data_IF_354248220372
#
_entry.id   IF_354248220372
#
_cell.length_a   1.000
_cell.length_b   1.000
_cell.length_c   1.000
_cell.angle_alpha   90.00
_cell.angle_beta   90.00
_cell.angle_gamma   90.00
#
_symmetry.space_group_name_H-M   'P 1'
#
loop_
_entity.id
_entity.type
_entity.pdbx_description
1 polymer ?
#
# COMPACT_ATOMS: atom_id res chain seq x y z
N UNK A 1 -18.40 39.84 -18.44
CA UNK A 1 -19.18 39.48 -17.29
C UNK A 1 -18.69 37.61 -17.42
N UNK A 2 -17.96 37.23 -15.75
CA UNK A 2 -17.36 36.55 -15.66
C UNK A 2 -18.86 35.95 -14.87
N UNK A 3 -18.41 33.93 -15.16
CA UNK A 3 -19.96 33.46 -14.61
C UNK A 3 -18.83 31.95 -15.08
N UNK A 4 -17.38 31.41 -14.89
CA UNK A 4 -16.98 30.31 -13.33
C UNK A 4 -18.73 29.76 -12.85
N UNK A 5 -18.73 28.67 -13.34
CA UNK A 5 -19.15 27.09 -12.66
C UNK A 5 -18.95 26.20 -13.47
N UNK A 6 -18.63 24.95 -13.02
CA UNK A 6 -17.94 24.42 -12.27
C UNK A 6 -16.59 23.12 -12.78
N UNK A 7 -15.32 23.00 -12.76
CA UNK A 7 -14.63 22.34 -11.73
C UNK A 7 -15.18 20.70 -11.75
N UNK A 8 -15.30 20.27 -13.31
CA UNK A 8 -14.77 18.65 -13.40
C UNK A 8 -13.59 18.24 -14.37
N UNK A 9 -12.47 18.90 -13.56
CA UNK A 9 -11.39 18.12 -13.84
C UNK A 9 -11.28 17.38 -12.64
N UNK A 10 -11.79 16.27 -13.05
CA UNK A 10 -11.66 14.93 -12.63
C UNK A 10 -10.05 14.83 -12.29
N UNK A 11 -9.52 14.80 -11.15
CA UNK A 11 -8.02 14.91 -11.11
C UNK A 11 -7.66 13.99 -12.57
N UNK A 12 -6.96 14.27 -13.26
CA UNK A 12 -5.91 13.27 -14.21
C UNK A 12 -5.44 12.90 -13.70
N UNK A 13 -5.28 11.74 -13.54
CA UNK A 13 -4.17 10.54 -12.98
C UNK A 13 -2.76 11.24 -13.72
N UNK A 14 -2.06 11.80 -13.19
CA UNK A 14 -0.37 12.92 -13.92
C UNK A 14 -0.23 11.44 -15.23
N UNK A 15 -0.32 11.71 -16.09
CA UNK A 15 -0.07 10.73 -17.39
C UNK A 15 1.30 9.90 -16.99
N UNK A 16 1.20 8.93 -16.55
CA UNK A 16 2.61 8.35 -16.07
C UNK A 16 3.83 8.59 -17.34
N UNK A 17 3.42 8.33 -18.54
CA UNK A 17 4.61 9.27 -19.38
C UNK A 17 4.95 10.89 -18.75
N UNK A 18 4.41 11.62 -18.03
CA UNK A 18 5.03 13.09 -17.61
C UNK A 18 5.83 12.41 -16.28
N UNK A 19 5.53 11.16 -16.09
CA UNK A 19 6.23 10.94 -14.71
C UNK A 19 7.27 10.39 -15.11
N UNK A 20 6.90 9.57 -16.19
CA UNK A 20 8.55 9.35 -16.03
C UNK A 20 9.29 9.93 -17.13
N UNK A 21 8.87 10.56 -18.01
CA UNK A 21 9.86 11.62 -18.94
C UNK A 21 10.66 12.83 -17.67
N UNK A 22 9.74 12.93 -16.72
CA UNK A 22 10.46 13.68 -15.57
C UNK A 22 11.44 13.17 -14.62
N UNK A 23 11.75 11.77 -13.90
CA UNK A 23 12.13 10.38 -14.10
C UNK A 23 13.42 10.52 -14.77
N UNK A 24 13.16 10.28 -15.63
CA UNK A 24 14.44 9.79 -17.27
C UNK A 24 15.52 11.43 -17.50
N UNK A 25 14.97 12.53 -17.52
CA UNK A 25 15.67 13.37 -17.03
C UNK A 25 16.33 13.89 -15.87
N UNK A 26 16.00 13.64 -15.14
CA UNK A 26 16.40 13.47 -13.69
C UNK A 26 17.47 12.79 -13.10
N UNK A 27 17.51 11.64 -13.58
CA UNK A 27 17.78 10.00 -12.99
C UNK A 27 19.21 9.58 -14.21
N UNK A 28 19.22 10.12 -15.65
CA UNK A 28 19.50 9.78 -16.78
C UNK A 28 19.35 8.70 -17.02
N UNK A 29 18.12 7.65 -16.51
CA UNK A 29 18.26 6.20 -16.77
C UNK A 29 17.09 6.10 -18.01
N UNK A 30 16.90 5.10 -18.69
CA UNK A 30 16.29 4.99 -19.87
C UNK A 30 14.61 4.31 -19.42
N UNK A 31 13.84 4.43 -20.83
CA UNK A 31 12.50 4.20 -19.87
C UNK A 31 12.31 3.09 -18.78
N UNK A 32 12.92 1.62 -20.37
CA UNK A 32 12.51 0.31 -19.67
C UNK A 32 13.53 -0.10 -18.24
N UNK A 33 14.15 0.71 -17.77
CA UNK A 33 15.09 0.46 -16.57
C UNK A 33 14.08 1.16 -15.37
N UNK A 34 13.57 2.53 -15.50
CA UNK A 34 12.68 3.18 -14.42
C UNK A 34 10.96 2.40 -14.63
N UNK A 35 10.51 1.74 -15.50
CA UNK A 35 9.24 1.27 -15.19
C UNK A 35 9.70 -0.30 -15.14
N UNK A 36 10.94 -1.06 -14.63
CA UNK A 36 11.02 -2.22 -14.60
C UNK A 36 11.58 -2.01 -13.06
N UNK A 37 11.81 -0.73 -12.40
CA UNK A 37 12.49 -0.01 -11.46
C UNK A 37 10.79 -0.24 -10.01
N UNK A 38 9.83 0.62 -10.83
CA UNK A 38 8.56 0.66 -10.78
C UNK A 38 7.43 -0.09 -10.33
N UNK A 39 7.60 -1.48 -11.29
CA UNK A 39 7.24 -2.36 -11.32
C UNK A 39 7.53 -3.07 -9.57
N UNK A 40 8.85 -3.14 -9.84
CA UNK A 40 9.86 -4.12 -8.76
C UNK A 40 8.76 -3.32 -7.19
N UNK A 41 9.26 -2.00 -7.09
CA UNK A 41 8.55 -1.40 -5.77
C UNK A 41 7.02 -1.81 -5.54
N UNK A 42 6.27 -1.71 -7.00
CA UNK A 42 4.73 -1.77 -7.06
C UNK A 42 4.11 -2.82 -6.20
N UNK A 43 4.70 -3.89 -7.16
CA UNK A 43 4.46 -5.98 -6.62
C UNK A 43 4.84 -6.07 -5.58
N UNK A 44 6.09 -5.43 -4.58
CA UNK A 44 6.76 -5.24 -3.02
C UNK A 44 5.83 -5.04 -2.12
N UNK A 45 5.22 -3.46 -2.78
CA UNK A 45 4.09 -2.84 -2.03
C UNK A 45 2.85 -3.82 -1.88
N UNK A 46 2.50 -4.10 -3.01
CA UNK A 46 0.64 -4.97 -3.39
C UNK A 46 0.97 -6.45 -2.58
N UNK A 47 2.37 -7.29 -2.54
CA UNK A 47 2.53 -8.52 -1.78
C UNK A 47 2.25 -8.04 -0.15
N UNK A 48 3.27 -7.19 0.37
CA UNK A 48 3.11 -6.73 1.73
C UNK A 48 1.44 -6.45 1.87
N UNK A 49 0.97 -5.87 1.23
CA UNK A 49 -0.48 -5.23 1.12
C UNK A 49 -1.20 -6.61 1.41
N UNK A 50 -1.31 -7.17 0.76
CA UNK A 50 -1.71 -8.77 0.38
C UNK A 50 -1.42 -9.89 1.61
N UNK A 51 -0.37 -9.28 2.26
CA UNK A 51 0.08 -11.06 2.92
C UNK A 51 -0.44 -10.14 4.28
N UNK A 52 -0.36 -8.82 4.96
CA UNK A 52 -0.82 -8.26 5.85
C UNK A 52 -2.60 -8.88 6.01
N UNK A 53 -3.28 -8.38 5.28
CA UNK A 53 -4.86 -9.20 4.71
C UNK A 53 -5.01 -10.65 4.88
N UNK A 54 -4.63 -11.35 4.43
CA UNK A 54 -4.27 -12.83 4.69
C UNK A 54 -3.96 -12.86 5.82
N UNK A 55 -2.74 -12.48 6.22
CA UNK A 55 -2.47 -12.52 8.09
C UNK A 55 -3.88 -12.51 8.70
N UNK A 56 -3.94 -10.89 8.12
CA UNK A 56 -5.01 -10.54 9.67
C UNK A 56 -7.00 -11.42 9.36
N UNK A 57 -6.95 -11.92 8.24
CA UNK A 57 -7.63 -13.16 8.04
C UNK A 57 -7.62 -14.69 8.80
N UNK A 58 -6.55 -14.84 8.88
CA UNK A 58 -5.89 -16.48 9.33
C UNK A 58 -5.57 -17.35 8.40
N UNK A 59 -5.72 -16.24 7.13
CA UNK A 59 -5.34 -17.28 5.74
C UNK A 59 -3.72 -17.97 5.40
N UNK A 60 -2.86 -16.79 6.02
CA UNK A 60 -1.61 -17.26 6.21
C UNK A 60 -1.62 -17.66 7.32
N UNK A 61 -0.38 -18.34 7.90
CA UNK A 61 0.42 -18.90 9.14
C UNK A 61 1.14 -17.79 9.78
N UNK A 62 1.32 -17.93 11.11
CA UNK A 62 2.37 -17.45 11.44
C UNK A 62 3.82 -16.96 10.72
N UNK A 63 4.44 -18.46 10.41
CA UNK A 63 5.77 -18.41 10.15
C UNK A 63 5.42 -17.83 8.46
N UNK A 64 4.74 -17.95 7.37
CA UNK A 64 4.36 -17.78 6.74
C UNK A 64 4.31 -15.93 6.41
N UNK A 65 3.75 -15.45 7.26
CA UNK A 65 3.61 -14.42 7.46
C UNK A 65 4.66 -13.17 7.59
N UNK A 66 5.68 -14.14 9.00
CA UNK A 66 7.02 -13.69 9.47
C UNK A 66 8.01 -13.93 7.78
N UNK A 67 7.73 -14.65 7.34
CA UNK A 67 8.65 -14.60 5.87
C UNK A 67 8.44 -13.74 4.87
N UNK A 68 6.79 -13.17 4.91
CA UNK A 68 6.51 -12.35 4.01
C UNK A 68 6.69 -11.08 4.70
N UNK A 69 6.56 -10.34 5.58
CA UNK A 69 6.09 -9.42 6.30
C UNK A 69 7.44 -8.83 7.53
N UNK A 70 8.12 -9.95 7.93
CA UNK A 70 8.97 -9.62 8.98
C UNK A 70 8.54 -10.29 10.41
N UNK A 71 9.02 -10.59 11.81
CA UNK A 71 8.80 -9.95 12.64
C UNK A 71 8.00 -9.21 13.38
N UNK A 72 8.57 -8.38 13.28
CA UNK A 72 8.12 -6.87 13.69
C UNK A 72 6.90 -6.71 13.31
N UNK A 73 6.26 -6.83 12.17
CA UNK A 73 5.25 -6.04 11.54
C UNK A 73 3.89 -7.39 11.83
N UNK A 74 4.73 -8.57 11.62
CA UNK A 74 3.50 -9.48 12.36
C UNK A 74 2.73 -9.08 14.05
N UNK A 75 4.34 -8.86 14.43
CA UNK A 75 3.80 -8.84 16.02
C UNK A 75 3.17 -7.29 16.34
N UNK A 76 3.24 -6.51 15.79
CA UNK A 76 2.39 -5.15 15.58
C UNK A 76 1.04 -5.72 15.06
N UNK A 77 0.46 -6.48 14.08
CA UNK A 77 -0.86 -6.53 13.70
C UNK A 77 -1.35 -7.36 14.74
N UNK A 78 -0.67 -8.52 15.47
CA UNK A 78 -1.32 -9.52 16.59
C UNK A 78 -1.96 -8.49 17.68
N UNK A 79 -0.40 -7.99 18.06
CA UNK A 79 -0.88 -6.81 19.28
C UNK A 79 -2.60 -5.89 18.98
N UNK A 80 -2.40 -5.20 17.24
CA UNK A 80 -3.56 -4.70 17.29
C UNK A 80 -4.77 -5.23 17.46
N UNK A 81 -5.21 -6.54 16.36
CA UNK A 81 -6.09 -7.51 16.90
C UNK A 81 -6.52 -7.95 18.12
N UNK A 82 -5.25 -8.53 18.99
CA UNK A 82 -5.32 -8.63 20.67
C UNK A 82 -6.76 -7.28 21.85
N UNK A 83 -5.56 -6.28 21.18
CA UNK A 83 -6.42 -4.55 21.79
C UNK A 83 -7.54 -4.29 21.23
N UNK A 84 -8.13 -4.55 20.13
CA UNK A 84 -9.47 -4.38 19.46
C UNK A 84 -9.64 -5.52 20.07
N UNK A 85 -9.91 -7.27 20.52
CA UNK A 85 -10.34 -7.56 21.04
C UNK A 85 -11.27 -7.55 22.24
N UNK A 86 -9.97 -6.87 23.05
CA UNK A 86 -10.05 -5.99 24.69
C UNK A 86 -11.19 -5.41 24.11
N UNK A 87 -11.04 -4.45 23.69
CA UNK A 87 -11.94 -2.79 23.50
C UNK A 87 -13.52 -3.61 23.26
N UNK A 88 -13.46 -4.33 22.38
CA UNK A 88 -14.86 -5.03 21.77
C UNK A 88 -15.67 -5.87 23.07
N UNK A 89 -14.44 -6.31 23.94
CA UNK A 89 -15.22 -7.41 25.16
C UNK A 89 -15.56 -6.56 26.20
N UNK A 90 -14.76 -5.45 26.55
CA UNK A 90 -15.19 -4.55 27.22
C UNK A 90 -16.42 -3.62 26.69
N UNK A 91 -16.35 -3.00 26.01
CA UNK A 91 -17.46 -2.80 25.11
C UNK A 91 -19.02 -3.53 25.35
N UNK A 92 -18.54 -4.96 25.42
CA UNK A 92 -19.81 -6.01 25.41
C UNK A 92 -19.89 -6.42 26.93
N UNK A 93 -19.11 -6.27 28.05
CA UNK A 93 -19.31 -6.72 28.99
C UNK A 93 -19.42 -7.74 28.82
N UNK A 94 -17.97 -8.17 28.30
CA UNK A 94 -17.49 -10.23 28.62
C UNK A 94 -16.32 -9.73 29.40
#
# INVERSE_FOLDING_TARGET
MQTMTDQLVLDSPRPIARELDFLMQRTGQDELTLLSQAMRLGLGMLYRQSAEQAFIDEVLTRSEAIAALGTQRVAEIEYAKQALTQDVARGLGL
#
